data_IF_706942290868
#
_entry.id   IF_706942290868
#
_cell.length_a   1.000
_cell.length_b   1.000
_cell.length_c   1.000
_cell.angle_alpha   90.00
_cell.angle_beta   90.00
_cell.angle_gamma   90.00
#
_symmetry.space_group_name_H-M   'P 1'
#
loop_
_entity.id
_entity.type
_entity.pdbx_description
1 polymer ?
#
# COMPACT_ATOMS: atom_id res chain seq x y z
N UNK A 1 -2.78 -23.39 2.10
CA UNK A 1 -4.21 -22.30 2.79
C UNK A 1 -4.63 -21.74 1.06
N UNK A 2 -5.81 -21.80 1.03
CA UNK A 2 -6.30 -20.98 -0.20
C UNK A 2 -5.87 -19.50 -0.23
N UNK A 3 -5.53 -19.20 -0.91
CA UNK A 3 -4.88 -17.15 -1.21
C UNK A 3 -6.65 -16.73 -0.85
N UNK A 4 -6.53 -15.75 -0.07
CA UNK A 4 -7.55 -15.06 -0.05
C UNK A 4 -8.11 -13.85 -1.03
N UNK A 5 -6.70 -13.83 -1.70
CA UNK A 5 -7.06 -13.15 -3.25
C UNK A 5 -6.91 -13.60 -4.23
N UNK A 6 -7.38 -13.47 -6.03
CA UNK A 6 -6.84 -14.06 -6.69
C UNK A 6 -5.91 -13.10 -7.40
N UNK A 7 -4.83 -12.57 -7.03
CA UNK A 7 -3.25 -12.17 -7.27
C UNK A 7 -3.23 -11.68 -9.00
N UNK A 8 -4.02 -12.90 -9.20
CA UNK A 8 -3.87 -12.83 -11.16
C UNK A 8 -5.10 -11.41 -11.51
N UNK A 9 -6.06 -11.58 -10.72
CA UNK A 9 -7.62 -10.68 -10.88
C UNK A 9 -6.94 -9.30 -10.83
N UNK A 10 -6.17 -9.06 -9.43
CA UNK A 10 -5.26 -7.88 -8.93
C UNK A 10 -4.62 -7.41 -9.79
N UNK A 11 -3.61 -8.28 -10.45
CA UNK A 11 -2.44 -7.69 -11.73
C UNK A 11 -3.19 -7.13 -12.91
N UNK A 12 -4.29 -8.29 -13.48
CA UNK A 12 -5.29 -7.59 -14.34
C UNK A 12 -5.62 -6.16 -14.42
N UNK A 13 -6.42 -6.15 -13.15
CA UNK A 13 -7.50 -4.83 -12.96
C UNK A 13 -6.05 -3.73 -13.00
N UNK A 14 -4.99 -3.66 -12.04
CA UNK A 14 -4.30 -2.52 -11.95
C UNK A 14 -3.47 -2.35 -13.42
N UNK A 15 -3.44 -3.37 -14.16
CA UNK A 15 -2.63 -3.13 -15.31
C UNK A 15 -4.10 -2.61 -16.57
N UNK A 16 -5.32 -3.02 -16.71
CA UNK A 16 -6.26 -2.05 -17.26
C UNK A 16 -6.49 -0.90 -16.82
N UNK A 17 -6.81 -0.46 -15.84
CA UNK A 17 -7.05 0.79 -15.12
C UNK A 17 -5.68 1.83 -15.08
N UNK A 18 -4.41 1.44 -15.40
CA UNK A 18 -3.06 2.26 -15.05
C UNK A 18 -3.14 3.43 -16.16
N UNK A 19 -4.01 3.37 -16.98
CA UNK A 19 -4.11 4.67 -18.11
C UNK A 19 -4.93 5.58 -17.59
N UNK A 20 -5.92 5.12 -17.21
CA UNK A 20 -7.22 6.29 -16.40
C UNK A 20 -6.74 6.50 -14.75
N UNK A 21 -5.50 5.53 -14.43
CA UNK A 21 -5.49 5.87 -12.79
C UNK A 21 -5.54 7.23 -12.32
N UNK A 22 -4.74 7.88 -12.78
CA UNK A 22 -4.73 9.27 -11.81
C UNK A 22 -6.15 10.05 -12.09
N UNK A 23 -7.08 10.40 -13.08
CA UNK A 23 -8.02 10.76 -13.15
C UNK A 23 -9.60 10.88 -11.70
N UNK A 24 -9.10 9.41 -11.58
CA UNK A 24 -10.25 9.11 -10.41
C UNK A 24 -9.06 8.57 -9.02
N UNK A 25 -7.63 8.89 -8.94
CA UNK A 25 -7.12 8.19 -7.80
C UNK A 25 -6.85 10.13 -6.90
N UNK A 26 -7.72 10.34 -6.45
CA UNK A 26 -7.74 11.96 -5.97
C UNK A 26 -7.56 11.06 -4.49
N UNK A 27 -7.84 10.50 -3.87
CA UNK A 27 -7.95 9.98 -2.25
C UNK A 27 -6.06 9.42 -2.18
N UNK A 28 -5.93 8.60 -2.90
CA UNK A 28 -4.44 7.73 -3.17
C UNK A 28 -3.30 8.73 -3.46
N UNK A 29 -3.52 10.17 -4.13
CA UNK A 29 -2.59 11.24 -4.34
C UNK A 29 -2.71 11.75 -2.65
N UNK A 30 -3.58 12.12 -2.33
CA UNK A 30 -3.77 12.92 -0.53
C UNK A 30 -2.87 12.39 0.27
N UNK A 31 -3.19 10.83 0.39
CA UNK A 31 -2.65 9.80 1.55
C UNK A 31 -1.37 9.50 1.08
N UNK A 32 -0.80 9.66 -0.30
CA UNK A 32 0.59 9.66 -0.42
C UNK A 32 1.35 11.12 -0.21
N UNK A 33 0.50 12.22 -0.62
CA UNK A 33 1.40 12.74 0.03
C UNK A 33 1.53 13.78 1.28
N UNK A 34 0.20 12.96 2.46
CA UNK A 34 0.84 13.21 3.54
C UNK A 34 1.93 11.99 3.83
N UNK A 35 1.55 10.88 3.28
CA UNK A 35 2.94 9.83 3.34
C UNK A 35 4.25 10.57 3.30
N UNK A 36 4.81 11.37 2.30
CA UNK A 36 6.03 11.50 1.54
C UNK A 36 6.45 12.64 2.62
N UNK A 37 5.18 13.01 3.34
CA UNK A 37 5.57 14.55 4.47
C UNK A 37 6.24 14.11 5.58
N UNK A 38 5.97 12.69 5.71
CA UNK A 38 6.55 11.90 7.22
C UNK A 38 8.62 11.95 6.61
N UNK A 39 8.44 11.89 5.63
CA UNK A 39 9.93 11.49 4.96
C UNK A 39 11.05 12.71 5.52
N UNK A 40 10.40 14.25 5.65
CA UNK A 40 11.34 15.24 6.15
C UNK A 40 11.51 14.97 7.50
N UNK A 41 11.39 14.00 7.94
CA UNK A 41 12.25 13.39 9.45
C UNK A 41 13.96 13.31 9.43
N UNK A 42 13.61 12.33 7.47
CA UNK A 42 15.00 12.16 7.21
C UNK A 42 15.70 12.98 6.59
N UNK A 43 15.53 14.24 6.30
CA UNK A 43 16.33 15.31 5.68
C UNK A 43 16.65 16.07 7.11
N UNK A 44 16.07 16.50 8.23
CA UNK A 44 16.11 17.32 9.39
C UNK A 44 17.70 16.92 9.44
N UNK A 45 19.18 18.15 9.38
CA UNK A 45 20.46 18.14 10.12
C UNK A 45 20.57 17.40 11.40
N UNK A 46 19.46 17.70 12.19
CA UNK A 46 19.45 17.26 13.74
C UNK A 46 20.02 16.10 13.79
N UNK A 47 18.76 15.14 13.14
CA UNK A 47 19.34 14.22 13.03
C UNK A 47 20.35 13.35 12.39
N UNK A 48 21.14 13.62 12.19
CA UNK A 48 22.99 13.52 11.46
C UNK A 48 22.88 12.04 10.82
N UNK A 49 21.40 11.81 9.72
CA UNK A 49 21.86 10.57 8.86
C UNK A 49 22.02 11.21 7.68
N UNK A 50 22.77 9.98 6.52
CA UNK A 50 23.27 10.12 5.82
C UNK A 50 21.92 10.15 4.77
N UNK A 51 22.21 10.51 3.53
CA UNK A 51 20.80 10.77 2.65
C UNK A 51 20.26 8.95 2.20
N UNK A 52 19.49 8.82 2.08
CA UNK A 52 19.53 7.06 1.40
C UNK A 52 19.77 6.98 0.09
N UNK A 53 20.46 6.24 -0.01
CA UNK A 53 21.13 5.34 -0.78
C UNK A 53 20.16 4.59 -2.11
N UNK A 54 19.30 4.06 -1.15
CA UNK A 54 18.44 2.87 -1.99
C UNK A 54 16.98 3.04 -1.51
N UNK A 55 15.82 3.16 -2.24
CA UNK A 55 15.19 3.62 -1.96
C UNK A 55 13.76 2.86 -3.06
N UNK A 56 13.14 1.84 -2.18
CA UNK A 56 12.05 1.12 -2.47
C UNK A 56 10.63 2.17 -2.58
N UNK A 57 10.00 2.18 -3.52
CA UNK A 57 8.33 2.63 -3.67
C UNK A 57 7.96 0.96 -4.33
N UNK A 58 7.36 0.48 -2.93
CA UNK A 58 6.39 -0.84 -3.02
C UNK A 58 4.94 -0.61 -3.30
N UNK A 59 4.14 -1.40 -4.71
CA UNK A 59 3.46 -0.72 -5.03
C UNK A 59 3.09 0.52 -5.46
N UNK A 60 4.03 0.75 -6.48
CA UNK A 60 4.04 2.31 -7.19
C UNK A 60 3.83 2.75 -7.59
N UNK A 61 2.34 2.41 -8.49
CA UNK A 61 1.64 2.69 -9.43
C UNK A 61 1.62 3.46 -10.45
N UNK A 62 1.35 4.62 -10.74
CA UNK A 62 2.29 5.65 -11.74
C UNK A 62 3.36 6.21 -11.47
N UNK A 63 4.06 5.78 -10.53
CA UNK A 63 5.09 6.40 -10.18
C UNK A 63 5.15 7.46 -9.64
N UNK A 64 4.15 8.30 -9.14
CA UNK A 64 4.74 9.81 -8.48
C UNK A 64 5.11 9.63 -7.37
N UNK A 65 4.70 9.20 -6.19
CA UNK A 65 6.20 8.81 -4.99
C UNK A 65 7.45 8.52 -5.31
N UNK A 66 7.74 7.92 -6.43
CA UNK A 66 8.56 7.12 -6.96
C UNK A 66 9.55 8.66 -7.80
N UNK A 67 9.31 9.32 -8.34
CA UNK A 67 9.38 10.58 -9.11
C UNK A 67 9.65 11.65 -7.88
N UNK A 68 8.92 11.84 -6.81
CA UNK A 68 8.87 12.62 -5.80
C UNK A 68 10.17 12.48 -4.99
N UNK A 69 10.82 10.78 -4.46
CA UNK A 69 11.76 10.44 -3.89
C UNK A 69 12.89 10.68 -4.36
N UNK A 70 12.77 10.31 -5.64
CA UNK A 70 14.01 10.36 -7.14
C UNK A 70 14.42 12.00 -6.74
N UNK A 71 13.69 13.07 -7.01
CA UNK A 71 13.64 14.20 -6.52
C UNK A 71 14.20 15.01 -5.49
N UNK A 72 13.68 14.73 -4.69
CA UNK A 72 14.02 14.64 -3.25
C UNK A 72 15.58 14.10 -3.04
N UNK A 73 15.60 13.16 -3.56
CA UNK A 73 17.46 12.31 -3.04
C UNK A 73 18.01 12.24 -4.60
N UNK A 74 18.36 12.79 -5.02
CA UNK A 74 18.93 12.82 -6.57
C UNK A 74 20.17 11.86 -7.17
N UNK A 75 20.54 11.16 -6.06
CA UNK A 75 21.74 10.65 -6.33
C UNK A 75 21.07 8.99 -5.33
N UNK A 76 20.30 8.99 -5.42
CA UNK A 76 19.59 7.28 -4.37
C UNK A 76 19.19 6.78 -5.84
N UNK A 77 19.09 5.24 -5.83
CA UNK A 77 18.71 4.56 -6.79
C UNK A 77 17.06 4.33 -6.28
N UNK A 78 16.01 5.24 -6.76
CA UNK A 78 15.04 4.60 -6.83
C UNK A 78 13.89 3.39 -7.26
N UNK A 79 13.50 2.06 -6.60
CA UNK A 79 13.25 1.13 -7.09
C UNK A 79 11.70 1.27 -6.98
N UNK A 80 10.87 1.15 -8.33
CA UNK A 80 9.82 1.51 -8.39
C UNK A 80 9.25 -0.37 -8.81
N UNK A 81 8.41 -0.98 -7.53
CA UNK A 81 8.10 -1.84 -7.80
C UNK A 81 6.65 -1.95 -7.49
N UNK A 82 6.05 -2.83 -8.67
CA UNK A 82 4.67 -3.56 -8.82
C UNK A 82 4.37 -4.19 -9.48
N UNK A 83 3.42 -4.92 -9.22
CA UNK A 83 3.00 -6.46 -9.64
C UNK A 83 2.35 -6.48 -11.13
N UNK A 84 1.87 -4.95 -10.97
CA UNK A 84 0.94 -4.67 -12.71
C UNK A 84 1.97 -4.06 -13.82
N UNK A 85 2.32 -4.90 -14.80
CA UNK A 85 3.07 -3.62 -15.79
C UNK A 85 3.02 -2.30 -16.56
N UNK A 86 1.37 -2.49 -16.43
CA UNK A 86 0.59 -1.49 -17.08
C UNK A 86 0.83 -0.19 -15.81
N UNK A 87 1.09 -0.59 -14.53
CA UNK A 87 0.98 0.57 -13.74
C UNK A 87 2.82 0.97 -13.79
N UNK A 88 3.77 -0.14 -14.16
CA UNK A 88 4.92 0.53 -14.20
C UNK A 88 5.32 0.87 -15.59
N UNK A 89 4.69 0.82 -17.11
CA UNK A 89 4.48 1.68 -18.20
C UNK A 89 4.54 2.73 -17.80
N UNK A 90 3.30 3.63 -17.02
CA UNK A 90 3.23 4.91 -16.43
C UNK A 90 3.78 5.72 -15.89
N UNK A 91 4.80 4.53 -15.00
CA UNK A 91 5.96 4.97 -13.92
C UNK A 91 7.27 5.41 -14.65
N UNK A 92 7.19 4.83 -15.91
CA UNK A 92 8.37 5.32 -17.08
C UNK A 92 8.18 6.37 -17.48
N UNK A 93 6.82 6.43 -17.85
CA UNK A 93 6.23 7.62 -18.73
C UNK A 93 6.65 9.15 -17.85
N UNK A 94 6.27 8.73 -16.45
CA UNK A 94 6.17 9.88 -15.06
C UNK A 94 7.56 10.04 -15.34
N UNK A 95 8.24 9.29 -15.26
CA UNK A 95 9.72 9.30 -14.75
C UNK A 95 10.78 9.94 -15.49
N UNK A 96 10.08 9.69 -17.04
CA UNK A 96 10.98 10.54 -18.32
C UNK A 96 10.95 12.18 -17.97
N UNK A 97 10.29 12.51 -17.21
CA UNK A 97 9.45 13.76 -17.25
C UNK A 97 9.06 14.90 -18.57
N UNK A 98 9.77 15.77 -18.59
CA UNK A 98 8.94 17.11 -20.13
C UNK A 98 10.51 17.63 -20.37
N UNK A 99 10.44 18.50 -21.49
CA UNK A 99 11.47 19.25 -22.07
C UNK A 99 12.75 18.70 -21.59
N UNK A 100 13.89 19.59 -21.75
CA UNK A 100 15.46 18.87 -21.82
C UNK A 100 15.79 18.33 -20.64
N UNK A 101 15.29 18.26 -19.44
CA UNK A 101 15.45 16.95 -18.20
C UNK A 101 15.67 15.66 -18.90
N UNK A 102 14.56 15.37 -19.81
CA UNK A 102 14.46 14.56 -20.62
C UNK A 102 15.59 13.79 -21.45
N UNK A 103 16.77 14.69 -21.54
CA UNK A 103 18.03 14.50 -22.61
C UNK A 103 19.40 14.13 -21.44
N UNK A 104 19.15 14.56 -20.33
CA UNK A 104 20.54 14.18 -19.29
C UNK A 104 20.90 12.69 -19.52
N UNK A 105 21.33 11.95 -20.17
CA UNK A 105 21.34 10.90 -20.17
C UNK A 105 21.99 9.95 -18.38
N UNK A 106 22.64 10.65 -17.53
CA UNK A 106 23.03 10.52 -16.06
C UNK A 106 22.19 10.70 -15.50
N UNK A 107 21.20 11.52 -15.67
CA UNK A 107 19.86 11.21 -14.33
C UNK A 107 19.65 10.52 -13.82
N UNK A 108 19.82 9.78 -12.63
CA UNK A 108 18.84 8.98 -11.66
C UNK A 108 17.39 9.13 -11.93
N UNK A 109 17.00 7.93 -12.64
CA UNK A 109 15.10 7.87 -12.87
C UNK A 109 14.90 6.60 -11.94
N UNK A 110 14.05 6.73 -11.26
CA UNK A 110 13.14 5.69 -10.93
C UNK A 110 13.31 4.27 -11.64
N UNK A 111 13.60 3.22 -11.19
CA UNK A 111 14.01 1.87 -11.49
C UNK A 111 12.44 1.10 -11.66
N UNK A 112 12.11 0.71 -12.87
CA UNK A 112 10.70 -0.07 -12.99
C UNK A 112 11.28 -1.65 -12.75
N UNK A 113 10.26 -1.97 -11.48
CA UNK A 113 10.81 -3.79 -11.04
C UNK A 113 9.76 -4.37 -11.17
N UNK A 114 8.98 -5.45 -11.55
CA UNK A 114 7.91 -6.18 -12.07
C UNK A 114 7.80 -7.15 -10.75
N UNK A 115 7.25 -7.17 -9.75
CA UNK A 115 7.64 -8.11 -8.51
C UNK A 115 6.57 -7.88 -7.51
N UNK A 116 6.11 -9.21 -6.77
CA UNK A 116 5.04 -9.01 -6.11
C UNK A 116 5.46 -9.20 -4.63
N UNK A 117 4.58 -7.93 -3.71
CA UNK A 117 5.24 -7.30 -2.68
C UNK A 117 5.14 -8.38 -1.52
N UNK A 118 4.70 -10.10 -1.73
CA UNK A 118 4.83 -11.62 -0.90
C UNK A 118 6.69 -11.80 -1.35
N UNK A 119 7.29 -11.37 -2.07
CA UNK A 119 8.40 -12.07 -2.63
C UNK A 119 9.22 -10.98 -3.30
N UNK A 120 9.88 -10.78 -2.28
CA UNK A 120 10.69 -9.33 -3.09
C UNK A 120 11.86 -9.72 -3.00
N UNK A 121 12.31 -9.52 -4.46
CA UNK A 121 13.62 -9.69 -5.78
C UNK A 121 14.59 -8.99 -4.94
N UNK A 122 14.80 -8.67 -3.47
CA UNK A 122 16.14 -7.64 -3.24
C UNK A 122 16.75 -8.58 -2.64
N UNK A 123 18.05 -8.24 -2.41
CA UNK A 123 18.87 -8.74 -1.23
C UNK A 123 18.72 -8.09 0.13
N UNK A 124 19.17 -9.00 1.26
CA UNK A 124 19.35 -8.37 2.18
C UNK A 124 19.80 -7.40 2.64
N UNK A 125 19.15 -6.67 3.76
CA UNK A 125 19.52 -5.36 4.20
C UNK A 125 20.52 -4.18 2.82
N UNK A 126 19.59 -4.10 2.50
CA UNK A 126 19.96 -3.67 0.72
C UNK A 126 19.30 -2.34 0.66
N UNK A 127 18.24 -2.18 1.27
CA UNK A 127 16.95 -1.15 1.44
C UNK A 127 17.42 0.25 2.39
N UNK A 128 17.20 1.70 2.19
CA UNK A 128 17.64 2.65 3.24
C UNK A 128 16.33 2.86 3.76
N UNK A 129 14.97 2.81 2.89
CA UNK A 129 13.73 3.90 2.94
C UNK A 129 12.86 2.32 2.42
N UNK A 130 11.77 1.75 2.64
CA UNK A 130 10.73 1.33 1.85
C UNK A 130 9.63 1.83 2.19
N UNK A 131 9.11 2.78 0.82
CA UNK A 131 7.77 3.41 1.22
C UNK A 131 6.40 2.26 0.56
N UNK A 132 5.14 2.56 1.28
CA UNK A 132 4.26 2.12 0.36
C UNK A 132 2.73 2.61 0.37
N UNK A 133 2.28 3.09 -0.61
CA UNK A 133 0.74 3.58 -0.39
C UNK A 133 -0.04 2.85 -0.97
N UNK A 134 -1.21 2.62 0.12
CA UNK A 134 -2.04 1.98 -0.02
C UNK A 134 -1.93 0.80 -1.47
N UNK A 135 -0.88 -0.35 -0.82
CA UNK A 135 -0.76 -1.65 -1.40
C UNK A 135 -1.11 -2.93 -0.57
N UNK A 136 -0.97 -2.76 0.73
CA UNK A 136 -0.88 -3.69 1.59
C UNK A 136 -2.20 -4.32 2.17
N UNK A 137 -3.63 -3.72 1.00
CA UNK A 137 -5.19 -4.10 1.48
C UNK A 137 -4.71 -5.12 0.96
N UNK A 138 -4.11 -5.19 -0.36
CA UNK A 138 -3.98 -6.93 -1.43
C UNK A 138 -3.55 -8.08 -1.00
N UNK A 139 -2.60 -8.03 0.20
CA UNK A 139 -1.72 -9.32 1.03
C UNK A 139 -2.65 -9.33 1.94
N UNK A 140 -2.63 -11.01 1.95
CA UNK A 140 -3.33 -11.49 2.98
C UNK A 140 -2.63 -11.78 4.39
N UNK A 141 -1.06 -12.42 4.52
CA UNK A 141 -0.18 -12.62 5.10
C UNK A 141 0.65 -11.53 5.59
N UNK A 142 0.21 -10.15 6.37
CA UNK A 142 0.48 -9.08 7.03
C UNK A 142 2.34 -9.40 7.80
N UNK A 143 2.26 -10.57 8.42
CA UNK A 143 3.47 -11.29 9.25
C UNK A 143 4.74 -11.50 8.10
N UNK A 144 4.30 -13.02 6.67
CA UNK A 144 5.41 -12.90 5.48
C UNK A 144 5.70 -11.77 5.26
N UNK A 145 4.61 -10.91 4.98
CA UNK A 145 5.38 -9.11 4.00
C UNK A 145 6.08 -9.17 5.12
N UNK A 146 6.02 -8.24 6.41
CA UNK A 146 6.76 -7.77 6.93
C UNK A 146 8.21 -8.38 7.14
N UNK A 147 8.27 -9.83 7.60
CA UNK A 147 9.38 -10.60 7.47
C UNK A 147 9.93 -10.45 6.36
N UNK A 148 9.32 -10.00 5.27
CA UNK A 148 10.56 -9.98 3.61
C UNK A 148 10.86 -8.62 3.38
N UNK A 149 10.12 -7.62 4.30
CA UNK A 149 10.41 -6.12 4.11
C UNK A 149 11.43 -5.82 5.68
N UNK A 150 11.43 -6.24 6.58
CA UNK A 150 12.54 -6.60 7.40
C UNK A 150 13.79 -6.90 6.25
N UNK A 151 13.93 -8.04 5.74
CA UNK A 151 14.80 -8.87 5.36
C UNK A 151 15.48 -8.06 4.56
N UNK A 152 15.00 -6.88 3.99
CA UNK A 152 15.50 -6.08 2.58
C UNK A 152 15.97 -4.78 3.05
N UNK A 153 15.54 -4.72 4.51
CA UNK A 153 15.49 -2.95 4.43
C UNK A 153 16.87 -3.04 5.80
N UNK A 154 18.18 -2.10 5.60
CA UNK A 154 18.87 -2.36 6.56
C UNK A 154 18.63 -2.08 7.73
N UNK A 155 19.47 -2.21 8.84
CA UNK A 155 19.65 -2.15 9.87
C UNK A 155 19.34 -0.41 9.93
N UNK A 156 18.56 0.19 11.17
CA UNK A 156 17.88 1.47 10.97
C UNK A 156 17.66 1.86 9.66
N UNK A 157 16.96 1.18 8.77
CA UNK A 157 16.37 1.34 7.78
C UNK A 157 14.92 2.03 7.57
N UNK A 158 14.09 2.98 7.24
CA UNK A 158 12.88 3.62 7.15
C UNK A 158 12.24 2.54 6.90
N UNK A 159 10.75 2.11 7.32
CA UNK A 159 9.58 1.51 6.64
C UNK A 159 8.29 2.42 6.96
N UNK A 160 8.15 3.04 5.48
CA UNK A 160 6.52 4.00 5.79
C UNK A 160 6.20 3.36 5.16
N UNK A 161 4.55 3.12 5.39
CA UNK A 161 3.76 2.40 4.72
C UNK A 161 2.42 2.96 4.84
N UNK A 162 1.32 3.24 4.21
CA UNK A 162 -0.27 3.08 4.54
C UNK A 162 -0.77 2.15 4.04
N UNK A 163 -2.29 1.99 4.59
CA UNK A 163 -3.53 0.95 3.88
C UNK A 163 -4.64 1.32 4.12
N UNK A 164 -5.03 0.43 4.41
CA UNK A 164 -7.08 0.70 4.66
C UNK A 164 -6.95 -0.38 5.85
N UNK A 165 -8.04 0.65 6.58
CA UNK A 165 -8.88 -0.33 7.92
C UNK A 165 -10.33 -0.76 7.85
N UNK A 166 -10.70 -1.08 8.96
CA UNK A 166 -12.01 -1.59 8.60
C UNK A 166 -13.09 -1.08 8.32
N UNK A 167 -13.08 0.12 9.10
CA UNK A 167 -14.06 1.25 8.37
C UNK A 167 -13.92 1.23 6.96
N UNK A 168 -13.25 0.90 6.38
CA UNK A 168 -13.05 1.42 4.63
C UNK A 168 -14.17 0.63 3.66
N UNK A 169 -15.45 1.46 3.28
CA UNK A 169 -16.89 1.34 2.51
C UNK A 169 -17.14 0.61 2.70
N UNK A 170 -17.61 0.74 4.25
CA UNK A 170 -18.63 -0.10 5.14
C UNK A 170 -19.95 -0.03 5.04
N UNK A 171 -20.15 1.11 4.22
CA UNK A 171 -21.45 1.27 3.19
C UNK A 171 -21.73 0.31 2.60
N UNK A 172 -20.59 0.70 1.34
CA UNK A 172 -20.98 -0.41 0.09
C UNK A 172 -21.33 -1.84 0.47
N UNK A 173 -20.33 -2.17 1.41
CA UNK A 173 -20.03 -3.79 2.55
C UNK A 173 -21.81 -3.91 3.14
N UNK A 174 -22.26 -2.80 3.32
CA UNK A 174 -23.91 -3.16 4.47
C UNK A 174 -25.01 -3.26 3.17
N UNK A 175 -24.46 -2.27 1.99
CA UNK A 175 -25.62 -2.12 0.66
C UNK A 175 -25.49 -3.40 0.24
N UNK A 176 -24.39 -4.26 -0.39
CA UNK A 176 -24.55 -5.53 -0.97
C UNK A 176 -25.07 -7.05 0.07
N UNK A 177 -24.62 -6.90 1.43
CA UNK A 177 -25.31 -7.41 2.25
C UNK A 177 -26.80 -7.80 2.36
N UNK A 178 -27.15 -6.29 1.91
CA UNK A 178 -28.81 -6.48 2.04
C UNK A 178 -29.12 -7.33 0.57
N UNK A 179 -28.39 -7.45 -0.80
CA UNK A 179 -28.79 -7.85 -1.84
C UNK A 179 -28.41 -9.16 -2.13
N UNK A 180 -27.12 -9.94 -1.26
CA UNK A 180 -26.22 -11.23 -1.90
C UNK A 180 -25.84 -11.66 -0.53
N UNK A 181 -25.48 -12.83 -0.69
CA UNK A 181 -24.43 -13.75 0.52
C UNK A 181 -23.20 -13.77 0.12
N UNK A 182 -22.56 -13.10 -1.40
CA UNK A 182 -21.36 -13.24 -2.18
C UNK A 182 -20.46 -11.93 -1.11
N UNK A 183 -19.68 -11.65 -0.80
CA UNK A 183 -18.19 -11.18 -0.33
C UNK A 183 -18.25 -10.23 -1.69
N UNK A 184 -18.28 -8.65 -1.46
CA UNK A 184 -18.07 -7.62 -2.25
C UNK A 184 -17.28 -6.52 -1.76
N UNK A 185 -16.89 -6.59 -0.46
CA UNK A 185 -15.90 -5.74 -0.34
C UNK A 185 -14.72 -6.61 0.75
N UNK A 186 -13.71 -6.42 0.49
CA UNK A 186 -12.68 -6.80 1.20
C UNK A 186 -12.77 -6.32 3.26
N UNK A 187 -12.27 -7.77 4.02
CA UNK A 187 -11.51 -7.14 5.00
C UNK A 187 -10.81 -6.60 5.53
N UNK A 188 -10.47 -5.21 6.36
CA UNK A 188 -9.40 -5.00 6.02
C UNK A 188 -9.03 -5.11 7.55
N UNK A 189 -7.52 -5.10 7.77
CA UNK A 189 -6.83 -5.16 9.42
C UNK A 189 -7.53 -3.86 10.47
N UNK A 190 -7.45 -4.20 11.94
CA UNK A 190 -7.67 -2.91 12.39
C UNK A 190 -5.83 -2.77 12.80
N UNK A 191 -5.92 -1.06 13.18
CA UNK A 191 -4.89 -0.76 13.28
C UNK A 191 -3.99 -1.55 14.45
N UNK A 192 -4.40 -2.08 15.40
CA UNK A 192 -3.85 -2.94 16.49
C UNK A 192 -3.05 -3.74 15.86
N UNK A 193 -4.02 -4.92 14.86
CA UNK A 193 -3.41 -5.98 14.86
C UNK A 193 -2.20 -5.66 13.57
N UNK A 194 -2.25 -4.93 12.51
CA UNK A 194 -1.25 -4.23 12.15
C UNK A 194 0.03 -3.64 12.20
N UNK A 195 -0.08 -2.79 14.31
CA UNK A 195 0.90 -2.65 14.75
C UNK A 195 1.79 -4.00 15.59
N UNK A 196 0.85 -5.22 16.03
CA UNK A 196 1.38 -6.19 16.15
C UNK A 196 2.31 -7.01 15.44
N UNK A 197 0.99 -6.79 14.15
CA UNK A 197 2.28 -7.79 12.92
C UNK A 197 3.95 -7.12 12.92
N UNK A 198 3.75 -5.40 12.57
CA UNK A 198 4.80 -4.85 13.09
C UNK A 198 6.70 -5.52 13.99
N UNK A 199 5.80 -5.42 15.10
CA UNK A 199 6.30 -6.07 16.37
C UNK A 199 6.48 -7.43 15.90
N UNK A 200 5.76 -8.20 16.23
CA UNK A 200 6.02 -9.17 15.72
C UNK A 200 7.15 -9.86 14.54
N UNK A 201 7.19 -8.94 13.48
CA UNK A 201 7.72 -9.17 12.25
C UNK A 201 9.41 -8.54 12.94
N UNK A 202 9.76 -7.57 14.44
CA UNK A 202 11.08 -7.43 14.96
C UNK A 202 11.12 -5.62 14.36
N UNK A 203 10.41 -5.19 13.89
CA UNK A 203 10.53 -3.70 13.61
C UNK A 203 10.46 -3.12 14.93
N UNK A 204 11.32 -1.91 14.79
CA UNK A 204 11.40 -1.56 16.13
C UNK A 204 10.76 -0.02 15.88
N UNK A 205 10.02 0.91 17.04
CA UNK A 205 9.25 1.99 17.63
C UNK A 205 8.23 2.10 16.66
N UNK A 206 7.85 1.34 15.96
CA UNK A 206 6.13 1.17 15.34
C UNK A 206 5.58 2.31 15.95
N UNK A 207 5.04 3.38 14.92
CA UNK A 207 4.26 4.66 15.59
C UNK A 207 3.07 4.26 14.48
N UNK A 208 1.99 4.01 14.77
CA UNK A 208 0.42 4.07 13.32
C UNK A 208 -0.27 5.35 14.24
N UNK A 209 -0.96 5.45 12.95
CA UNK A 209 -1.60 6.92 12.95
C UNK A 209 -2.88 6.53 11.94
N UNK A 210 -4.25 6.83 12.19
CA UNK A 210 -5.18 6.94 11.25
C UNK A 210 -6.00 7.78 11.25
N UNK A 211 -6.21 8.28 9.73
CA UNK A 211 -7.56 9.34 8.99
C UNK A 211 -8.67 8.58 8.89
N UNK A 212 -9.58 9.07 8.84
CA UNK A 212 -10.66 8.81 7.94
C UNK A 212 -11.26 9.83 6.90
N UNK A 213 -11.65 9.21 5.75
CA UNK A 213 -11.83 10.32 4.69
C UNK A 213 -13.09 9.95 3.88
N UNK A 214 -14.23 10.95 3.92
CA UNK A 214 -15.74 10.66 3.86
C UNK A 214 -15.47 11.36 2.25
N UNK A 215 -16.28 10.39 1.02
CA UNK A 215 -16.46 10.89 -0.06
C UNK A 215 -17.90 10.84 -0.59
N UNK A 216 -18.25 11.73 -1.01
CA UNK A 216 -19.57 12.07 -1.61
C UNK A 216 -19.62 11.35 -3.28
N UNK A 217 -20.82 10.65 -3.61
CA UNK A 217 -21.01 10.24 -4.70
C UNK A 217 -22.85 10.59 -4.99
N UNK A 218 -23.32 10.58 -6.41
CA UNK A 218 -24.52 10.85 -6.75
C UNK A 218 -25.54 9.34 -6.59
N UNK A 219 -24.77 8.27 -6.65
CA UNK A 219 -24.80 6.99 -6.84
C UNK A 219 -24.17 5.84 -7.12
N UNK A 220 -24.58 4.66 -6.37
CA UNK A 220 -23.63 3.31 -6.39
C UNK A 220 -23.15 3.32 -7.41
N UNK A 221 -23.67 3.94 -8.40
CA UNK A 221 -22.88 3.23 -10.45
C UNK A 221 -21.89 4.12 -10.12
N UNK A 222 -21.88 5.53 -9.52
CA UNK A 222 -20.79 6.44 -9.50
C UNK A 222 -19.42 5.83 -8.90
N UNK A 223 -19.86 5.44 -7.53
CA UNK A 223 -18.87 4.42 -6.95
C UNK A 223 -18.34 3.58 -6.99
N UNK A 224 -19.20 2.78 -8.06
CA UNK A 224 -18.61 1.53 -8.53
C UNK A 224 -17.77 1.93 -9.98
N UNK A 225 -17.58 2.61 -10.55
CA UNK A 225 -17.11 3.24 -11.48
C UNK A 225 -16.09 4.28 -11.11
N UNK A 226 -15.87 4.54 -10.44
CA UNK A 226 -14.57 5.19 -9.73
C UNK A 226 -13.57 4.09 -9.25
N UNK A 227 -14.17 3.27 -8.46
CA UNK A 227 -13.24 1.35 -8.05
C UNK A 227 -12.75 1.48 -8.89
N UNK A 228 -13.59 0.98 -10.35
CA UNK A 228 -13.19 0.15 -11.45
C UNK A 228 -12.17 0.86 -12.15
N UNK A 229 -11.84 2.76 -12.01
CA UNK A 229 -11.38 3.23 -12.91
C UNK A 229 -9.55 3.14 -12.24
N UNK A 230 -9.96 3.48 -10.78
CA UNK A 230 -8.87 3.04 -9.90
C UNK A 230 -8.12 1.43 -9.64
N UNK A 231 -9.00 0.72 -10.39
CA UNK A 231 -8.63 -0.65 -10.30
C UNK A 231 -9.09 -1.57 -9.46
N UNK A 232 -9.50 -0.88 -8.74
CA UNK A 232 -10.20 -1.31 -6.92
C UNK A 232 -11.68 -2.48 -7.37
N UNK A 233 -10.86 -3.56 -7.93
CA UNK A 233 -12.35 -4.57 -8.39
C UNK A 233 -12.23 -5.73 -7.62
N UNK A 234 -13.15 -6.32 -7.21
CA UNK A 234 -13.35 -7.10 -6.46
C UNK A 234 -12.20 -8.70 -6.67
N UNK A 235 -11.59 -8.89 -6.10
CA UNK A 235 -10.50 -10.35 -5.98
C UNK A 235 -10.45 -10.80 -5.05
N UNK A 236 -11.26 -11.08 -4.69
CA UNK A 236 -11.68 -11.78 -3.22
C UNK A 236 -11.68 -13.50 -4.34
N UNK A 237 -11.38 -14.51 -4.13
CA UNK A 237 -11.14 -15.82 -4.34
C UNK A 237 -12.64 -16.30 -4.60
N UNK A 238 -13.64 -16.26 -3.64
CA UNK A 238 -14.21 -16.44 -2.98
C UNK A 238 -15.47 -15.38 -3.92
N UNK A 239 -14.95 -14.44 -4.41
CA UNK A 239 -16.22 -13.71 -5.09
C UNK A 239 -16.99 -14.60 -5.80
N UNK A 240 -18.19 -14.12 -6.31
CA UNK A 240 -18.79 -14.66 -7.58
C UNK A 240 -18.05 -14.00 -8.70
N UNK A 241 -18.05 -15.56 -9.82
CA UNK A 241 -16.90 -15.36 -10.97
C UNK A 241 -18.24 -15.35 -11.83
N UNK A 242 -20.00 -15.21 -11.95
CA UNK A 242 -20.91 -14.91 -12.63
C UNK A 242 -21.39 -13.42 -12.66
N UNK A 243 -21.62 -12.69 -13.52
CA UNK A 243 -22.43 -11.74 -13.62
C UNK A 243 -23.39 -11.45 -12.42
N UNK A 244 -23.11 -10.02 -12.07
CA UNK A 244 -23.75 -9.37 -10.83
C UNK A 244 -25.26 -9.02 -11.55
N UNK A 245 -26.49 -9.92 -11.45
CA UNK A 245 -27.88 -9.27 -12.28
C UNK A 245 -28.37 -8.21 -11.87
N UNK A 246 -29.43 -7.57 -12.37
CA UNK A 246 -29.66 -6.49 -12.21
C UNK A 246 -30.66 -6.23 -11.30
N UNK A 247 -31.59 -6.90 -11.08
CA UNK A 247 -31.87 -7.10 -10.07
C UNK A 247 -31.65 -7.30 -8.21
N UNK A 248 -30.02 -7.55 -8.23
CA UNK A 248 -29.32 -7.32 -7.04
C UNK A 248 -28.30 -6.14 -7.21
N UNK A 249 -28.08 -5.44 -8.10
CA UNK A 249 -27.18 -4.18 -8.30
C UNK A 249 -28.67 -3.29 -7.31
N UNK A 250 -29.83 -3.24 -8.33
CA UNK A 250 -30.88 -2.74 -8.17
C UNK A 250 -31.34 -2.71 -6.46
N UNK A 251 -31.35 -3.53 -5.56
CA UNK A 251 -31.72 -4.28 -4.20
C UNK A 251 -29.69 -3.61 -3.83
N UNK A 252 -29.19 -3.66 -4.04
CA UNK A 252 -27.75 -2.58 -3.51
C UNK A 252 -27.99 -1.49 -3.37
N UNK A 253 -28.59 -1.31 -4.32
CA UNK A 253 -28.49 0.25 -4.72
C UNK A 253 -29.87 1.16 -3.90
N UNK A 254 -30.81 0.29 -3.94
CA UNK A 254 -31.86 0.67 -2.69
C UNK A 254 -31.18 0.39 -1.56
N UNK A 255 -30.37 -0.12 -0.43
CA UNK A 255 -30.40 -0.25 0.10
C UNK A 255 -29.14 1.01 0.45
N UNK A 256 -28.21 1.15 -0.26
CA UNK A 256 -27.17 2.28 -0.24
C UNK A 256 -27.90 3.58 -0.29
N UNK A 257 -29.10 3.61 -0.83
CA UNK A 257 -30.01 4.74 -1.02
C UNK A 257 -30.43 5.55 0.16
N UNK A 258 -30.56 4.26 1.13
CA UNK A 258 -30.78 4.34 2.72
C UNK A 258 -29.81 5.36 3.26
N UNK A 259 -28.60 5.09 2.62
CA UNK A 259 -27.65 5.80 3.67
C UNK A 259 -27.45 7.51 2.77
N UNK A 260 -28.17 8.04 2.12
CA UNK A 260 -28.04 9.00 1.53
C UNK A 260 -28.10 10.30 3.03
N UNK A 261 -26.82 11.10 2.65
CA UNK A 261 -26.85 12.10 4.00
C UNK A 261 -27.74 13.20 3.38
N UNK A 262 -28.86 13.10 4.84
CA UNK A 262 -29.54 14.80 4.52
C UNK A 262 -29.44 16.05 4.66
N UNK A 263 -29.80 17.24 4.77
CA UNK A 263 -29.61 18.25 4.86
C UNK A 263 -28.98 18.78 5.92
N UNK A 264 -27.58 19.13 6.22
CA UNK A 264 -26.77 19.59 7.44
C UNK A 264 -25.61 19.04 7.62
N UNK A 265 -25.79 17.78 6.87
CA UNK A 265 -24.73 16.85 7.11
C UNK A 265 -23.52 17.29 5.98
N UNK A 266 -22.52 16.79 5.99
CA UNK A 266 -21.15 16.63 5.23
C UNK A 266 -21.01 16.85 3.74
N UNK A 267 -22.02 15.89 3.50
CA UNK A 267 -22.21 15.40 2.33
C UNK A 267 -23.53 15.19 1.70
N UNK A 268 -24.50 16.32 2.26
CA UNK A 268 -25.68 16.68 1.88
C UNK A 268 -26.13 16.48 0.75
N UNK A 269 -26.97 15.55 0.69
CA UNK A 269 -27.78 14.85 -0.44
C UNK A 269 -26.53 13.80 -1.65
N UNK A 270 -25.67 13.36 -1.10
CA UNK A 270 -24.92 12.51 -1.44
C UNK A 270 -24.82 11.12 -0.75
N UNK A 271 -24.17 9.94 -1.50
CA UNK A 271 -24.02 9.00 -0.48
C UNK A 271 -22.75 8.88 -0.25
N UNK A 272 -22.97 8.59 1.04
CA UNK A 272 -21.08 8.54 1.87
C UNK A 272 -20.34 7.35 1.47
N UNK A 273 -19.03 7.33 1.34
CA UNK A 273 -18.14 6.29 0.53
C UNK A 273 -17.26 6.41 1.82
N UNK A 274 -16.84 5.74 3.11
CA UNK A 274 -15.83 5.84 4.09
C UNK A 274 -14.69 5.43 3.58
N UNK A 275 -13.54 5.68 4.06
CA UNK A 275 -12.14 5.33 3.93
C UNK A 275 -11.24 5.38 5.14
N UNK A 276 -10.94 4.54 5.87
CA UNK A 276 -10.32 4.35 6.32
C UNK A 276 -8.86 3.72 6.32
N UNK A 277 -7.76 5.35 7.02
CA UNK A 277 -6.33 4.97 5.69
C UNK A 277 -5.77 4.58 7.63
N UNK A 278 -4.98 3.79 7.39
CA UNK A 278 -4.02 3.33 8.47
C UNK A 278 -2.36 4.27 7.83
N UNK A 279 -1.84 4.78 8.68
CA UNK A 279 -0.75 4.95 8.59
C UNK A 279 0.39 4.35 9.76
N UNK A 280 1.08 3.95 8.94
CA UNK A 280 2.49 3.32 9.83
C UNK A 280 3.68 3.49 9.88
N UNK A 281 4.68 3.89 10.63
CA UNK A 281 6.32 4.25 10.07
C UNK A 281 6.88 2.93 11.47
N UNK A 282 8.12 2.44 10.96
CA UNK A 282 8.93 1.86 11.90
C UNK A 282 10.53 1.62 11.15
N UNK A 283 10.60 1.19 12.19
CA UNK A 283 12.52 0.92 12.01
C UNK A 283 13.43 -0.69 11.60
N UNK A 284 14.03 -0.43 10.80
CA UNK A 284 14.89 -1.86 10.98
C UNK A 284 15.67 -2.37 11.53
N UNK A 285 15.32 -3.32 12.86
CA UNK A 285 16.06 -3.59 13.53
C UNK A 285 17.50 -3.56 13.28
N UNK A 286 18.40 -3.77 14.63
CA UNK A 286 20.03 -4.13 14.04
C UNK A 286 20.26 -5.81 14.23
N UNK A 287 20.98 -5.80 13.62
CA UNK A 287 21.47 -7.32 13.25
C UNK A 287 21.16 -8.03 14.81
N UNK A 288 20.77 -9.45 14.64
CA UNK A 288 20.72 -9.99 15.85
C UNK A 288 19.61 -9.92 16.24
N UNK A 289 18.81 -8.91 15.98
CA UNK A 289 17.24 -8.74 16.79
C UNK A 289 16.91 -9.36 16.63
N UNK A 290 15.78 -10.18 18.06
CA UNK A 290 14.58 -10.96 18.15
C UNK A 290 13.88 -10.77 17.21
N UNK A 291 13.29 -12.02 16.71
CA UNK A 291 11.47 -11.95 16.21
C UNK A 291 10.92 -12.60 16.65
N UNK A 292 9.67 -12.16 16.89
CA UNK A 292 8.73 -12.94 17.58
C UNK A 292 7.93 -14.22 17.04
N UNK A 293 8.25 -15.72 17.08
CA UNK A 293 7.68 -16.54 15.95
C UNK A 293 6.86 -17.35 17.50
N UNK A 294 5.46 -17.48 17.17
CA UNK A 294 4.80 -18.43 17.87
C UNK A 294 4.70 -17.53 19.09
N UNK A 295 4.87 -16.68 19.77
CA UNK A 295 5.21 -16.45 20.79
C UNK A 295 6.71 -15.88 21.70
N UNK A 296 7.66 -16.60 21.30
CA UNK A 296 8.71 -17.13 21.86
C UNK A 296 9.72 -16.08 20.77
N UNK A 297 10.61 -15.27 21.36
CA UNK A 297 11.24 -14.58 20.35
C UNK A 297 12.87 -15.34 20.05
N UNK A 298 12.82 -15.47 19.04
CA UNK A 298 13.77 -16.14 17.97
C UNK A 298 15.33 -15.06 17.67
N UNK A 299 16.19 -15.80 17.82
CA UNK A 299 17.37 -14.66 17.32
C UNK A 299 17.98 -15.76 16.42
N UNK A 300 18.46 -15.13 15.16
CA UNK A 300 19.16 -15.71 14.41
C UNK A 300 20.49 -15.33 14.60
N UNK A 301 21.49 -16.09 15.63
CA UNK A 301 22.89 -16.29 15.26
C UNK A 301 23.47 -16.92 14.19
N UNK A 302 24.61 -16.04 13.72
CA UNK A 302 25.86 -16.47 12.58
C UNK A 302 26.35 -16.98 13.09
N UNK A 303 27.13 -18.76 12.75
CA UNK A 303 27.99 -19.50 13.40
C UNK A 303 29.47 -18.89 13.41
N UNK A 304 29.18 -18.14 12.65
CA UNK A 304 30.67 -16.70 12.34
C UNK A 304 30.69 -15.97 13.70
N UNK A 305 29.63 -15.42 14.14
CA UNK A 305 29.32 -14.19 15.02
C UNK A 305 29.82 -15.20 16.84
N UNK A 306 29.98 -16.28 16.74
CA UNK A 306 29.73 -17.55 17.45
C UNK A 306 31.42 -17.21 18.35
N UNK A 307 32.02 -16.43 19.01
CA UNK A 307 33.06 -16.52 19.34
C UNK A 307 33.58 -17.73 20.37
N UNK A 308 34.38 -18.58 19.76
CA UNK A 308 34.45 -19.64 20.74
C UNK A 308 36.00 -19.83 21.23
N UNK A 309 36.14 -19.78 22.42
CA UNK A 309 36.89 -19.32 23.50
C UNK A 309 37.74 -20.71 23.16
N UNK A 310 39.14 -20.26 22.85
CA UNK A 310 40.22 -21.18 22.90
C UNK A 310 40.78 -21.59 24.25
N UNK A 311 40.68 -22.91 24.50
CA UNK A 311 40.61 -23.47 25.45
C UNK A 311 42.59 -23.33 25.65
#
# INVERSE_FOLDING_TARGET
>A
MTDLFDHRQVRRAFSRAAHGYDSAAALQREVGARLLEQLDYLDDPAHGRPPPQVVLDLGCGPGHASVAMQQRWPKAQVLALDLAPGMLAETRRHARGTGLARLNPFAYVPAPVCADARALPLRDASVDVLHSNLCLQWVEDLPAVFAGFRRVLKPGGLLLVSTFGPATLFELREAFAAADEAPHVSLFPAIGQFGDALLAAGFKDPVLDRDEFRLGHPDLADLMRELRTIGATNALATRRRSLTGRARFARAAQAYEAMREGTGMPLAGQLPATWEVIYAHAWGPPPGAPIRVGGVDEVHVPPSSIRVRKR
#
